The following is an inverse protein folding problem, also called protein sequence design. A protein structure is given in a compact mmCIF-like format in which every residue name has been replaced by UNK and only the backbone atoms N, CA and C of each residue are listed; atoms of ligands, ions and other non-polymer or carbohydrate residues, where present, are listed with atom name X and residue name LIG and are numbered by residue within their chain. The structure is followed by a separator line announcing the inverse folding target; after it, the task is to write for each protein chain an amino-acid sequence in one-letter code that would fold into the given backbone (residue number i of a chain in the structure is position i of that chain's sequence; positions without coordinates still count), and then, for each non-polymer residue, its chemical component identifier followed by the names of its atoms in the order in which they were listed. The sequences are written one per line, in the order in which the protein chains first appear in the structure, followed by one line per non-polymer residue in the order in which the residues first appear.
data_IF_236984378700
#
_entry.id   IF_236984378700
#
_cell.length_a   1.000
_cell.length_b   1.000
_cell.length_c   1.000
_cell.angle_alpha   90.00
_cell.angle_beta   90.00
_cell.angle_gamma   90.00
#
_symmetry.space_group_name_H-M   'P 1'
#
loop_
_entity.id
_entity.type
_entity.pdbx_description
1 polymer ?
#
# COMPACT_ATOMS: atom_id res chain seq x y z
N UNK A 1 3.06 -6.57 -23.16
CA UNK A 1 1.23 -5.75 -21.77
C UNK A 1 2.82 -5.16 -20.90
N UNK A 2 2.20 -3.98 -20.80
CA UNK A 2 3.20 -3.29 -19.61
C UNK A 2 2.71 -3.17 -17.83
N UNK A 3 3.68 -4.01 -17.86
CA UNK A 3 3.32 -3.92 -16.57
C UNK A 3 3.79 -2.79 -15.16
N UNK A 4 2.11 -2.45 -15.13
CA UNK A 4 2.39 -0.80 -14.83
C UNK A 4 2.57 -0.91 -12.97
N UNK A 5 3.73 -0.71 -12.44
CA UNK A 5 4.26 -0.62 -11.21
C UNK A 5 3.09 0.27 -10.68
N UNK A 6 3.07 0.27 -9.31
CA UNK A 6 2.43 1.30 -8.52
C UNK A 6 3.29 1.31 -7.08
N UNK A 7 3.77 2.44 -6.90
CA UNK A 7 4.33 2.27 -5.30
C UNK A 7 2.88 2.82 -4.13
N UNK A 8 3.91 2.15 -3.04
CA UNK A 8 2.30 2.32 -1.92
C UNK A 8 2.46 4.26 -1.86
N UNK A 9 3.19 4.76 -1.95
CA UNK A 9 3.28 6.54 -2.19
C UNK A 9 2.14 7.27 -3.22
N UNK A 10 2.27 6.74 -4.22
CA UNK A 10 1.26 6.64 -5.57
C UNK A 10 -0.23 6.60 -5.09
N UNK A 11 -0.44 5.62 -4.47
CA UNK A 11 -1.76 4.92 -3.84
C UNK A 11 -1.95 5.93 -3.07
N UNK A 12 -1.17 6.17 -1.75
CA UNK A 12 -1.31 6.97 -0.92
C UNK A 12 -1.74 8.30 -1.01
N UNK A 13 -1.50 8.84 -2.19
CA UNK A 13 -1.15 10.15 -2.99
C UNK A 13 -2.87 10.23 -3.82
N UNK A 14 -2.73 9.09 -4.17
CA UNK A 14 -4.03 9.40 -5.11
C UNK A 14 -5.48 8.98 -3.82
N UNK A 15 -5.16 8.78 -3.29
CA UNK A 15 -6.26 8.78 -1.93
C UNK A 15 -6.68 10.14 -0.87
N UNK A 16 -5.34 10.73 -1.45
CA UNK A 16 -5.23 11.99 -0.26
C UNK A 16 -4.25 11.35 1.51
N UNK A 17 -3.60 10.28 1.48
CA UNK A 17 -3.04 9.58 2.34
C UNK A 17 -1.66 9.79 2.81
N UNK A 18 -1.42 9.98 3.90
CA UNK A 18 0.23 10.35 3.93
C UNK A 18 1.07 9.05 3.60
N UNK A 19 2.00 9.45 2.51
CA UNK A 19 2.55 7.80 2.50
C UNK A 19 3.37 7.33 3.57
N UNK A 20 3.90 8.38 4.72
CA UNK A 20 4.67 7.42 5.15
C UNK A 20 3.64 6.87 6.35
N UNK A 21 2.46 7.06 6.55
CA UNK A 21 1.65 6.58 7.55
C UNK A 21 1.06 5.23 6.77
N UNK A 22 0.67 5.16 5.33
CA UNK A 22 0.61 4.10 4.51
C UNK A 22 1.66 2.92 4.79
N UNK A 23 2.84 3.40 4.69
CA UNK A 23 4.25 2.42 4.62
C UNK A 23 3.78 2.02 6.25
N UNK A 24 3.89 2.95 7.14
CA UNK A 24 3.72 1.87 8.23
C UNK A 24 3.09 1.09 8.52
N UNK A 25 1.62 1.12 7.91
CA UNK A 25 0.60 0.36 8.51
C UNK A 25 0.99 -0.43 7.28
N UNK A 26 1.59 -0.47 6.53
CA UNK A 26 2.01 -1.93 5.07
C UNK A 26 3.30 -2.78 5.91
N UNK A 27 4.18 -2.00 6.54
CA UNK A 27 5.15 -2.40 7.73
C UNK A 27 4.18 -3.25 9.12
N UNK A 28 2.95 -2.69 9.56
CA UNK A 28 2.35 -3.34 10.47
C UNK A 28 2.08 -4.62 10.28
N UNK A 29 1.30 -4.70 9.21
CA UNK A 29 0.46 -5.82 8.77
C UNK A 29 1.23 -6.84 8.16
N UNK A 30 2.99 -6.85 8.13
CA UNK A 30 3.36 -8.07 8.62
C UNK A 30 3.28 -9.11 7.28
N UNK A 31 3.52 -8.56 6.14
CA UNK A 31 2.77 -9.64 4.62
C UNK A 31 4.42 -10.53 4.23
N UNK A 32 3.93 -12.07 4.12
CA UNK A 32 5.04 -12.98 3.70
C UNK A 32 6.00 -11.93 2.53
N UNK A 33 5.47 -11.65 1.79
CA UNK A 33 5.75 -11.06 0.75
C UNK A 33 6.70 -9.84 0.82
N UNK A 34 7.01 -9.25 2.41
CA UNK A 34 7.51 -7.84 2.10
C UNK A 34 8.87 -7.69 2.37
N UNK A 35 9.66 -9.11 2.85
CA UNK A 35 10.81 -9.41 2.27
C UNK A 35 11.87 -8.58 0.59
N UNK A 36 10.51 -9.09 0.00
CA UNK A 36 10.85 -8.50 -1.60
C UNK A 36 10.72 -7.44 -1.87
N UNK A 37 10.22 -6.78 -1.15
CA UNK A 37 9.38 -5.39 -1.73
C UNK A 37 10.70 -4.60 -1.17
N UNK A 38 11.64 -3.85 -2.27
CA UNK A 38 12.11 -2.38 -1.73
C UNK A 38 11.24 -1.69 -0.64
N UNK A 39 12.25 -0.55 -0.55
CA UNK A 39 12.02 0.29 0.43
C UNK A 39 10.57 1.54 0.02
N UNK A 40 10.25 1.65 -0.88
CA UNK A 40 9.50 2.05 -2.17
C UNK A 40 7.93 1.84 -2.32
N UNK A 41 7.78 0.46 -1.84
CA UNK A 41 6.58 -0.77 -1.55
C UNK A 41 6.43 -0.11 -3.38
N UNK A 42 7.11 -0.73 -4.15
CA UNK A 42 6.65 -0.97 -5.80
C UNK A 42 6.21 -2.75 -5.63
N UNK A 43 4.75 -2.81 -6.36
CA UNK A 43 4.28 -3.61 -6.48
C UNK A 43 3.36 -3.72 -8.20
N UNK A 44 3.33 -4.86 -8.19
CA UNK A 44 2.65 -5.07 -10.16
C UNK A 44 1.21 -4.29 -9.60
N UNK A 45 0.62 -3.38 -10.58
CA UNK A 45 -1.48 -3.30 -10.28
C UNK A 45 -1.33 -4.33 -10.48
N UNK A 46 -2.59 -4.52 -9.88
CA UNK A 46 -3.59 -6.04 -10.24
C UNK A 46 -2.91 -7.34 -9.69
N UNK A 47 -1.60 -7.05 -9.26
CA UNK A 47 -0.87 -8.40 -8.53
C UNK A 47 -1.78 -8.53 -7.14
N UNK A 48 -1.56 -9.87 -6.65
CA UNK A 48 -1.90 -10.20 -5.11
C UNK A 48 -1.27 -9.15 -4.14
N UNK A 49 -0.25 -8.91 -4.42
CA UNK A 49 0.29 -7.57 -3.10
C UNK A 49 0.11 -6.19 -3.91
N UNK A 50 -0.43 -6.18 -4.73
CA UNK A 50 -1.06 -5.05 -4.83
C UNK A 50 -2.94 -4.88 -4.50
N UNK A 51 -3.37 -5.93 -4.16
CA UNK A 51 -4.65 -6.55 -3.68
C UNK A 51 -4.83 -6.39 -2.17
N UNK A 52 -3.49 -6.73 -1.51
CA UNK A 52 -3.08 -6.91 -0.15
C UNK A 52 -2.57 -5.14 0.41
N UNK A 53 -1.86 -4.26 -0.17
CA UNK A 53 -1.71 -2.93 0.06
C UNK A 53 -2.94 -1.97 -0.18
N UNK A 54 -3.36 -2.73 -1.15
CA UNK A 54 -5.07 -1.94 -0.95
C UNK A 54 -6.06 -1.82 -0.29
N UNK A 55 -6.33 -3.29 0.38
CA UNK A 55 -6.98 -3.55 1.69
C UNK A 55 -6.36 -3.02 2.88
N UNK A 56 -4.85 -2.55 3.40
CA UNK A 56 -4.39 -2.24 4.39
C UNK A 56 -4.94 -0.81 4.14
N UNK A 57 -4.81 -0.18 2.86
CA UNK A 57 -5.02 1.54 2.31
C UNK A 57 -6.08 1.72 2.81
N UNK A 58 -7.68 0.73 2.64
CA UNK A 58 -9.00 0.71 3.32
C UNK A 58 -9.26 0.77 4.42
N UNK A 59 -8.23 -0.24 5.16
CA UNK A 59 -8.38 -0.37 6.69
C UNK A 59 -7.83 0.87 7.42
N UNK A 60 -6.74 1.80 6.79
CA UNK A 60 -6.26 3.01 7.17
C UNK A 60 -6.92 4.26 7.51
N UNK A 61 -7.83 4.34 6.34
CA UNK A 61 -8.55 5.30 5.85
C UNK A 61 -10.50 4.89 6.59
N UNK A 62 -10.35 3.75 7.30
CA UNK A 62 -11.91 3.56 7.88
C UNK A 62 -11.31 3.94 9.28
N UNK A 63 -10.14 3.66 9.86
CA UNK A 63 -9.22 4.26 10.46
C UNK A 63 -9.46 5.87 11.06
N UNK A 64 -9.25 5.83 9.94
CA UNK A 64 -8.98 7.63 10.08
C UNK A 64 -10.44 8.20 10.34
N UNK A 65 -11.46 8.26 9.33
CA UNK A 65 -12.86 8.11 9.46
C UNK A 65 -13.65 8.09 11.35
N UNK A 66 -13.03 7.28 12.20
CA UNK A 66 -13.70 7.04 13.33
C UNK A 66 -13.75 8.83 13.56
N UNK A 67 -15.29 8.97 14.23
CA UNK A 67 -15.25 10.34 15.06
C UNK A 67 -15.07 10.76 16.31
#
# INVERSE_FOLDING_TARGET
MTNKLTSAAEMARSVGVDPKAFRLALRDAQFPWQHQINGDWDVELDSPEHSSMRTVLVTLLKKRKKP
#
